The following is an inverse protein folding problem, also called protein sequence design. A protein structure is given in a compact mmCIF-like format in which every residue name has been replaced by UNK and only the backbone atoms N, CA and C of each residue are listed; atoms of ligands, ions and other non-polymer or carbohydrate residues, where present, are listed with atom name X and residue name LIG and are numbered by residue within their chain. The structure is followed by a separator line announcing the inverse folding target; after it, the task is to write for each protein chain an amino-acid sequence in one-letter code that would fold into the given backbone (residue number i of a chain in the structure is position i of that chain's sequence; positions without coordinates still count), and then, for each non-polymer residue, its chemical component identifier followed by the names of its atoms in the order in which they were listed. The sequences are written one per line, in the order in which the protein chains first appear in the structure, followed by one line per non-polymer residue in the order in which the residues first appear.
data_IF_436721142093
#
_entry.id   IF_436721142093
#
_cell.length_a   1.000
_cell.length_b   1.000
_cell.length_c   1.000
_cell.angle_alpha   90.00
_cell.angle_beta   90.00
_cell.angle_gamma   90.00
#
_symmetry.space_group_name_H-M   'P 1'
#
loop_
_entity.id
_entity.type
_entity.pdbx_description
1 polymer ?
#
# COMPACT_ATOMS: atom_id res chain seq x y z
N UNK A 1 -47.53 -2.33 -30.76
CA UNK A 1 -46.55 -1.23 -30.76
C UNK A 1 -46.25 -2.08 -28.90
N UNK A 2 -45.32 -2.81 -28.66
CA UNK A 2 -44.62 -3.15 -27.40
C UNK A 2 -43.27 -2.01 -27.00
N UNK A 3 -43.26 -1.72 -25.43
CA UNK A 3 -42.50 -1.12 -25.11
C UNK A 3 -40.82 -1.28 -25.53
N UNK A 4 -39.96 -0.47 -26.12
CA UNK A 4 -38.59 -1.35 -26.04
C UNK A 4 -37.53 -1.51 -25.04
N UNK A 5 -38.55 -1.28 -23.60
CA UNK A 5 -37.91 -1.34 -22.26
C UNK A 5 -37.09 -2.65 -21.61
N UNK A 6 -38.02 -3.50 -22.22
CA UNK A 6 -38.53 -4.94 -21.26
C UNK A 6 -37.13 -6.08 -22.02
N UNK A 7 -36.65 -5.44 -22.88
CA UNK A 7 -35.52 -6.76 -23.87
C UNK A 7 -33.98 -6.16 -23.19
N UNK A 8 -33.85 -5.72 -22.33
CA UNK A 8 -32.63 -5.55 -21.69
C UNK A 8 -32.25 -6.49 -20.62
N UNK A 9 -33.36 -7.22 -20.14
CA UNK A 9 -32.63 -7.98 -18.63
C UNK A 9 -32.44 -9.55 -18.89
N UNK A 10 -31.90 -9.98 -19.80
CA UNK A 10 -31.76 -11.35 -20.16
C UNK A 10 -31.00 -11.66 -20.72
N UNK A 11 -30.20 -10.81 -21.56
CA UNK A 11 -28.86 -10.81 -22.36
C UNK A 11 -27.57 -11.42 -22.08
N UNK A 12 -26.93 -12.69 -21.96
CA UNK A 12 -25.69 -13.00 -21.65
C UNK A 12 -24.70 -11.93 -22.14
N UNK A 13 -23.69 -12.17 -21.33
CA UNK A 13 -21.94 -11.40 -21.38
C UNK A 13 -21.65 -11.30 -22.98
N UNK A 14 -22.28 -12.64 -23.68
CA UNK A 14 -21.81 -13.51 -25.00
C UNK A 14 -22.53 -12.20 -26.00
N UNK A 15 -23.98 -12.60 -25.67
CA UNK A 15 -24.72 -11.49 -26.76
C UNK A 15 -24.71 -10.04 -26.73
N UNK A 16 -23.82 -9.06 -25.38
CA UNK A 16 -23.84 -7.80 -25.52
C UNK A 16 -22.92 -7.63 -26.14
N UNK A 17 -21.71 -8.42 -26.29
CA UNK A 17 -20.28 -8.31 -26.89
C UNK A 17 -20.55 -8.94 -28.54
N UNK A 18 -21.74 -9.21 -29.21
CA UNK A 18 -21.92 -9.37 -30.55
C UNK A 18 -22.88 -8.56 -30.66
N UNK A 19 -23.67 -7.47 -30.25
CA UNK A 19 -24.60 -6.85 -30.67
C UNK A 19 -23.32 -5.31 -30.62
N UNK A 20 -22.41 -5.06 -29.61
CA UNK A 20 -21.85 -4.24 -30.12
C UNK A 20 -20.84 -4.28 -31.30
N UNK A 21 -20.35 -5.03 -31.93
CA UNK A 21 -19.67 -5.41 -33.35
C UNK A 21 -21.19 -5.12 -34.52
N UNK A 22 -22.13 -4.50 -34.57
CA UNK A 22 -23.03 -4.48 -35.51
C UNK A 22 -23.66 -2.62 -36.16
N UNK A 23 -23.22 -2.14 -34.93
CA UNK A 23 -23.14 -0.89 -34.78
C UNK A 23 -22.33 0.41 -35.86
N UNK A 24 -22.07 -0.11 -36.87
CA UNK A 24 -20.43 1.35 -36.91
C UNK A 24 -20.67 2.67 -36.88
N UNK A 25 -19.96 2.87 -36.01
CA UNK A 25 -19.42 4.13 -35.69
C UNK A 25 -18.03 4.34 -35.52
N UNK A 26 -17.38 4.33 -36.28
CA UNK A 26 -15.99 4.43 -35.84
C UNK A 26 -15.97 5.89 -35.61
N UNK A 27 -15.24 5.84 -33.98
CA UNK A 27 -14.97 6.58 -32.92
C UNK A 27 -13.68 6.09 -33.02
N UNK A 28 -12.26 6.98 -33.33
CA UNK A 28 -11.08 6.20 -33.31
C UNK A 28 -10.77 6.32 -31.51
N UNK A 29 -10.92 5.41 -30.61
CA UNK A 29 -10.48 5.61 -29.31
C UNK A 29 -9.05 5.14 -29.71
N UNK A 30 -7.68 5.96 -29.34
CA UNK A 30 -6.34 5.98 -29.44
C UNK A 30 -6.12 4.87 -28.88
N UNK A 31 -4.68 4.69 -29.33
CA UNK A 31 -3.99 3.12 -28.61
C UNK A 31 -3.54 3.00 -27.17
N UNK A 32 -4.15 4.70 -26.36
CA UNK A 32 -4.20 4.15 -24.92
C UNK A 32 -4.91 3.89 -24.09
N UNK A 33 -6.45 3.82 -24.77
CA UNK A 33 -7.45 3.70 -24.30
C UNK A 33 -7.60 1.92 -24.42
N UNK A 34 -6.94 0.95 -25.11
CA UNK A 34 -6.59 -0.12 -25.32
C UNK A 34 -5.68 -0.72 -24.20
N UNK A 35 -4.79 0.28 -24.01
CA UNK A 35 -3.53 -0.08 -23.21
C UNK A 35 -4.06 -0.36 -21.39
N UNK A 36 -5.68 0.51 -21.44
CA UNK A 36 -5.73 0.82 -19.90
C UNK A 36 -6.97 -0.68 -19.75
N UNK A 37 -7.32 -1.42 -20.83
CA UNK A 37 -8.42 -2.82 -20.59
C UNK A 37 -7.49 -3.77 -20.46
N UNK A 38 -6.26 -3.70 -20.57
CA UNK A 38 -4.74 -5.10 -20.82
C UNK A 38 -4.41 -5.33 -19.56
N UNK A 39 -4.37 -4.48 -18.57
CA UNK A 39 -3.46 -4.32 -17.12
C UNK A 39 -4.06 -5.30 -16.40
N UNK A 40 -5.15 -6.45 -16.71
CA UNK A 40 -5.78 -6.78 -15.11
C UNK A 40 -5.51 -8.26 -15.19
N UNK A 41 -4.68 -8.89 -16.71
CA UNK A 41 -4.67 -10.39 -16.43
C UNK A 41 -3.36 -10.91 -16.82
N UNK A 42 -2.37 -9.93 -16.05
CA UNK A 42 -0.69 -10.55 -16.51
C UNK A 42 0.03 -10.40 -15.07
N UNK A 43 -0.78 -10.61 -13.99
CA UNK A 43 -0.60 -10.70 -12.44
C UNK A 43 -0.67 -12.10 -11.87
N UNK A 44 -0.44 -12.89 -12.26
CA UNK A 44 0.11 -14.41 -11.53
C UNK A 44 1.35 -15.19 -12.23
N UNK A 45 1.75 -14.57 -13.57
CA UNK A 45 2.98 -15.27 -14.26
C UNK A 45 3.74 -14.77 -14.40
N UNK A 46 3.89 -13.55 -13.33
CA UNK A 46 5.35 -12.60 -12.90
C UNK A 46 5.92 -13.56 -11.52
N UNK A 47 4.95 -14.53 -10.99
CA UNK A 47 6.36 -15.04 -10.14
C UNK A 47 7.10 -15.92 -10.80
N UNK A 48 8.66 -16.34 -9.45
CA UNK A 48 9.84 -17.35 -10.72
C UNK A 48 9.71 -18.39 -9.72
N UNK A 49 8.45 -18.91 -9.58
CA UNK A 49 8.44 -20.45 -8.77
C UNK A 49 7.65 -21.46 -8.95
N UNK A 50 7.92 -22.70 -8.38
CA UNK A 50 6.74 -23.74 -8.72
C UNK A 50 5.10 -23.06 -7.54
N UNK A 51 3.77 -23.52 -8.02
CA UNK A 51 2.96 -23.41 -7.45
C UNK A 51 3.32 -24.43 -5.79
N UNK A 52 2.87 -23.62 -4.64
CA UNK A 52 2.92 -24.57 -3.16
C UNK A 52 2.01 -25.13 -2.79
N UNK A 53 1.97 -26.53 -3.14
CA UNK A 53 1.41 -27.19 -1.99
C UNK A 53 1.26 -27.18 0.12
N UNK A 54 0.33 -27.23 0.16
CA UNK A 54 0.43 -26.92 1.76
C UNK A 54 0.70 -25.26 2.03
N UNK A 55 1.54 -25.51 3.50
CA UNK A 55 1.89 -24.25 4.10
C UNK A 55 3.65 -23.94 3.97
N UNK A 56 4.49 -22.63 3.52
CA UNK A 56 5.42 -22.18 3.84
C UNK A 56 5.64 -22.16 5.32
N UNK A 57 6.38 -22.85 5.85
CA UNK A 57 6.51 -22.92 7.23
C UNK A 57 8.04 -22.97 7.75
N UNK A 58 8.31 -21.57 8.39
CA UNK A 58 9.65 -21.12 8.61
C UNK A 58 9.40 -20.53 9.95
N UNK A 59 10.43 -20.52 11.46
CA UNK A 59 10.66 -20.02 12.37
C UNK A 59 10.22 -18.41 12.67
N UNK A 60 9.22 -18.31 13.54
CA UNK A 60 8.61 -17.08 13.73
C UNK A 60 9.70 -15.83 14.34
N UNK A 61 10.32 -14.80 14.22
CA UNK A 61 10.86 -13.93 15.01
C UNK A 61 9.54 -13.15 15.56
N UNK A 62 9.96 -11.89 16.88
CA UNK A 62 9.54 -11.20 18.09
C UNK A 62 7.96 -12.54 18.15
N UNK A 63 8.77 -13.56 19.31
CA UNK A 63 7.51 -13.72 20.28
C UNK A 63 8.60 -14.68 21.30
N UNK A 64 7.89 -14.98 22.57
CA UNK A 64 8.24 -15.11 23.59
C UNK A 64 7.22 -16.46 24.22
N UNK A 65 8.28 -17.28 24.66
CA UNK A 65 7.53 -18.62 25.40
C UNK A 65 6.76 -18.20 26.72
N UNK A 66 5.57 -18.53 26.79
CA UNK A 66 4.96 -19.07 27.99
C UNK A 66 4.30 -20.09 28.45
N UNK A 67 3.90 -20.16 29.98
CA UNK A 67 3.97 -21.40 30.43
C UNK A 67 3.02 -22.31 29.16
N UNK A 68 2.72 -23.47 29.50
CA UNK A 68 1.89 -24.83 29.63
C UNK A 68 2.06 -24.96 27.38
N UNK A 69 3.22 -24.75 27.12
CA UNK A 69 3.36 -24.72 25.29
C UNK A 69 2.77 -23.49 24.73
N UNK A 70 2.11 -22.60 25.30
CA UNK A 70 1.78 -21.14 24.72
C UNK A 70 2.97 -20.29 24.56
N UNK A 71 2.25 -19.03 23.45
CA UNK A 71 3.31 -18.63 22.66
C UNK A 71 3.00 -16.84 23.22
N UNK A 72 3.84 -16.06 23.42
CA UNK A 72 3.11 -14.56 22.79
C UNK A 72 3.60 -13.94 22.41
N UNK A 73 3.19 -13.54 20.88
CA UNK A 73 3.45 -12.45 19.44
C UNK A 73 3.79 -11.22 20.04
N UNK A 74 4.56 -10.85 19.79
CA UNK A 74 5.58 -9.57 19.76
C UNK A 74 5.68 -8.13 18.97
N UNK A 75 5.22 -8.92 17.70
CA UNK A 75 5.71 -7.94 16.37
C UNK A 75 4.34 -7.48 15.85
N UNK A 76 3.12 -7.64 16.41
CA UNK A 76 1.92 -6.12 16.29
C UNK A 76 1.32 -5.79 17.44
N UNK A 77 0.37 -5.14 17.75
CA UNK A 77 -0.34 -4.81 18.46
C UNK A 77 -1.10 -5.30 19.26
N UNK A 78 -1.58 -6.46 18.19
CA UNK A 78 -2.26 -7.59 18.81
C UNK A 78 -1.92 -8.47 20.07
N UNK A 79 -0.72 -8.78 20.56
CA UNK A 79 0.22 -9.24 21.32
C UNK A 79 -0.33 -11.09 22.12
N UNK A 80 -0.64 -11.45 20.87
CA UNK A 80 -1.50 -12.86 21.07
C UNK A 80 -1.04 -13.54 21.82
N UNK A 81 -1.41 -14.23 22.62
CA UNK A 81 -1.19 -15.02 23.19
C UNK A 81 -1.56 -16.62 22.44
N UNK A 82 -0.96 -17.61 22.43
CA UNK A 82 -1.73 -18.51 21.52
C UNK A 82 -1.00 -20.09 21.91
N UNK A 83 -2.14 -20.77 22.30
CA UNK A 83 -1.89 -22.09 22.58
C UNK A 83 -1.22 -22.76 21.64
N UNK A 84 -0.89 -24.37 22.17
CA UNK A 84 -0.28 -25.53 20.84
C UNK A 84 -1.58 -25.93 20.45
N UNK A 85 -1.01 -25.52 18.83
CA UNK A 85 -1.54 -25.77 17.91
C UNK A 85 -2.57 -24.71 17.00
N UNK A 86 -2.75 -23.97 17.68
CA UNK A 86 -3.27 -22.47 17.54
C UNK A 86 -3.18 -21.33 17.01
N UNK A 87 -3.54 -20.52 16.17
CA UNK A 87 -2.98 -19.48 15.39
C UNK A 87 -3.17 -17.97 16.00
N UNK A 88 -2.14 -17.41 15.97
CA UNK A 88 -2.45 -15.69 16.12
C UNK A 88 -3.56 -15.11 15.46
N UNK A 89 -4.46 -14.03 15.66
CA UNK A 89 -5.23 -13.25 14.55
C UNK A 89 -5.16 -13.35 13.31
N UNK A 90 -3.56 -12.78 12.71
CA UNK A 90 -3.63 -12.70 11.48
C UNK A 90 -3.78 -13.86 10.61
N UNK A 91 -3.86 -15.07 11.56
CA UNK A 91 -4.12 -16.44 10.60
C UNK A 91 -3.13 -16.84 9.73
N UNK A 92 -1.84 -16.33 10.10
CA UNK A 92 -0.40 -16.92 9.07
C UNK A 92 0.64 -17.17 10.22
N UNK A 93 0.63 -17.35 11.67
CA UNK A 93 1.47 -17.25 12.56
C UNK A 93 0.83 -18.34 13.51
N UNK A 94 1.36 -19.62 13.64
CA UNK A 94 1.31 -20.54 14.39
C UNK A 94 2.00 -21.28 15.51
N UNK A 95 1.74 -21.32 16.58
CA UNK A 95 2.30 -22.47 17.69
C UNK A 95 2.44 -23.79 17.43
N UNK A 96 3.49 -24.84 17.37
CA UNK A 96 2.99 -25.75 17.28
C UNK A 96 4.41 -26.31 18.31
N UNK A 97 3.87 -26.87 19.69
CA UNK A 97 4.90 -27.51 20.85
C UNK A 97 5.37 -26.67 21.67
N UNK A 98 5.09 -25.33 21.56
CA UNK A 98 5.58 -24.06 22.28
C UNK A 98 6.69 -23.59 21.17
N UNK A 99 6.95 -24.08 19.78
CA UNK A 99 7.53 -23.26 18.99
C UNK A 99 6.81 -22.10 18.13
N UNK A 100 6.80 -20.92 17.82
CA UNK A 100 6.09 -20.35 17.15
C UNK A 100 6.77 -20.43 15.61
N UNK A 101 6.34 -20.11 14.62
CA UNK A 101 6.76 -20.64 13.19
C UNK A 101 5.55 -19.45 12.29
N UNK A 102 6.17 -18.79 11.24
CA UNK A 102 4.97 -18.04 10.16
C UNK A 102 4.82 -19.24 9.26
N UNK A 103 4.19 -19.06 8.60
CA UNK A 103 2.89 -20.36 7.54
C UNK A 103 3.36 -19.90 6.26
N UNK A 104 3.55 -17.82 5.77
CA UNK A 104 3.67 -17.53 4.70
C UNK A 104 4.87 -17.53 3.99
N UNK A 105 6.29 -17.79 4.78
CA UNK A 105 7.76 -17.69 4.10
C UNK A 105 7.79 -17.80 2.71
N UNK A 106 7.69 -16.80 1.93
CA UNK A 106 7.83 -16.60 0.45
C UNK A 106 6.81 -17.58 -0.37
N UNK A 107 5.84 -17.65 0.23
CA UNK A 107 4.43 -18.06 -0.51
C UNK A 107 3.90 -16.95 -0.54
N UNK A 108 3.93 -16.27 -1.83
CA UNK A 108 3.49 -15.30 -2.47
C UNK A 108 2.10 -15.52 -3.44
N UNK A 109 1.18 -14.69 -3.05
CA UNK A 109 -0.66 -14.87 -3.77
C UNK A 109 -0.72 -14.12 -4.93
N UNK A 110 0.86 -12.89 -4.86
CA UNK A 110 0.66 -12.16 -5.87
C UNK A 110 2.28 -11.10 -6.35
N UNK A 111 2.02 -10.74 -7.74
CA UNK A 111 3.49 -10.25 -8.07
C UNK A 111 2.98 -10.05 -9.27
N UNK A 112 3.67 -8.47 -9.29
CA UNK A 112 3.30 -7.99 -10.14
C UNK A 112 4.35 -6.27 -10.44
N UNK A 113 5.25 -5.93 -11.88
CA UNK A 113 5.70 -4.69 -11.86
C UNK A 113 4.51 -3.56 -11.97
N UNK A 114 4.36 -2.87 -11.02
CA UNK A 114 3.36 -1.39 -10.67
C UNK A 114 4.31 -0.57 -10.93
N UNK A 115 4.03 1.00 -11.71
CA UNK A 115 4.21 2.57 -11.38
C UNK A 115 4.53 2.55 -9.63
N UNK A 116 5.33 2.95 -9.13
CA UNK A 116 5.44 3.65 -7.83
C UNK A 116 4.99 4.21 -7.52
N UNK A 117 4.32 5.29 -8.18
CA UNK A 117 2.79 6.28 -7.78
C UNK A 117 1.03 5.31 -7.51
N UNK A 118 1.55 4.21 -8.24
CA UNK A 118 -0.02 2.85 -7.71
C UNK A 118 0.38 2.51 -6.33
N UNK A 119 1.66 2.74 -5.96
CA UNK A 119 1.89 2.92 -4.12
C UNK A 119 1.28 3.05 -3.18
N UNK A 120 0.95 4.58 -3.25
CA UNK A 120 1.05 5.94 -3.47
C UNK A 120 2.22 6.38 -2.66
N UNK A 121 3.39 6.33 -3.33
CA UNK A 121 5.08 7.02 -3.52
C UNK A 121 5.23 7.92 -4.20
N UNK A 122 5.25 9.40 -3.99
CA UNK A 122 4.67 10.33 -5.03
C UNK A 122 6.08 10.93 -5.04
N UNK A 123 6.68 10.87 -3.76
CA UNK A 123 8.46 11.69 -3.64
C UNK A 123 9.41 10.31 -3.48
N UNK A 124 8.96 9.14 -3.71
CA UNK A 124 9.97 8.46 -3.44
C UNK A 124 10.14 7.67 -5.59
N UNK A 125 11.47 7.95 -5.99
CA UNK A 125 11.50 7.80 -7.06
C UNK A 125 10.70 7.72 -7.89
N UNK A 126 10.09 9.22 -8.65
CA UNK A 126 9.06 8.84 -9.20
C UNK A 126 8.96 9.02 -10.96
N UNK A 127 8.32 8.16 -11.38
CA UNK A 127 8.24 7.29 -12.42
C UNK A 127 9.16 6.42 -12.66
N UNK A 128 9.23 5.61 -12.07
CA UNK A 128 9.91 3.72 -11.78
C UNK A 128 8.83 2.94 -11.51
N UNK A 129 9.44 1.66 -11.62
CA UNK A 129 8.48 0.74 -10.77
C UNK A 129 9.02 0.06 -10.42
N UNK A 130 7.96 -0.96 -9.40
CA UNK A 130 8.10 -1.72 -8.33
C UNK A 130 7.84 -2.84 -8.76
N UNK A 131 8.73 -3.71 -8.28
CA UNK A 131 8.06 -5.41 -8.12
C UNK A 131 7.37 -5.12 -7.01
N UNK A 132 5.94 -5.87 -7.40
CA UNK A 132 4.88 -5.50 -6.16
C UNK A 132 4.59 -6.85 -5.40
N UNK A 133 4.69 -7.16 -4.41
CA UNK A 133 4.29 -8.95 -3.97
C UNK A 133 3.67 -8.43 -2.71
N UNK A 134 2.98 -9.91 -2.39
CA UNK A 134 2.03 -10.23 -1.62
C UNK A 134 1.74 -11.88 -0.92
N UNK A 135 1.61 -12.10 0.27
CA UNK A 135 1.43 -12.98 0.92
C UNK A 135 -0.13 -12.77 1.59
N UNK A 136 -0.58 -14.37 1.76
CA UNK A 136 -2.37 -14.04 2.39
C UNK A 136 -2.10 -13.56 3.68
N UNK A 137 -3.23 -13.08 4.13
CA UNK A 137 -3.46 -12.37 5.54
C UNK A 137 -3.13 -11.19 5.75
N UNK A 138 -4.15 -10.43 7.00
CA UNK A 138 -3.64 -9.26 7.32
C UNK A 138 -3.67 -9.52 9.27
N UNK A 139 -3.04 -8.49 9.90
CA UNK A 139 -3.48 -8.33 10.88
C UNK A 139 -4.47 -7.70 11.81
N UNK A 140 -5.03 -6.62 10.94
CA UNK A 140 -6.65 -5.82 10.86
C UNK A 140 -7.41 -6.67 10.22
N UNK A 141 -8.63 -6.20 10.34
CA UNK A 141 -10.14 -6.36 9.32
C UNK A 141 -10.58 -5.45 8.74
N UNK A 142 -10.26 -4.50 7.97
CA UNK A 142 -11.13 -2.99 7.35
C UNK A 142 -12.17 -3.84 6.45
N UNK A 143 -13.20 -3.20 6.84
CA UNK A 143 -14.77 -3.87 6.00
C UNK A 143 -14.39 -3.09 4.77
N UNK A 144 -13.33 -2.30 4.64
CA UNK A 144 -13.68 -1.84 3.42
C UNK A 144 -12.36 -2.26 2.37
N UNK A 145 -11.63 -2.93 3.11
CA UNK A 145 -10.47 -3.95 2.24
C UNK A 145 -10.92 -4.19 0.85
N UNK A 146 -10.04 -3.52 -0.17
CA UNK A 146 -10.09 -3.57 -1.57
C UNK A 146 -9.21 -5.29 -2.14
N UNK A 147 -8.26 -5.64 -1.03
CA UNK A 147 -7.64 -6.55 -1.09
C UNK A 147 -7.94 -8.24 -0.65
N UNK A 148 -9.39 -7.79 -0.18
CA UNK A 148 -9.70 -8.91 0.98
C UNK A 148 -10.00 -10.14 0.31
N UNK A 149 -9.97 -10.42 -0.46
CA UNK A 149 -9.60 -12.16 -1.18
C UNK A 149 -8.35 -12.58 -0.61
N UNK A 150 -7.02 -11.86 -0.74
CA UNK A 150 -5.66 -12.28 0.21
C UNK A 150 -5.56 -12.00 1.04
N UNK A 151 -6.11 -10.91 1.53
CA UNK A 151 -5.91 -10.24 3.18
C UNK A 151 -6.75 -11.00 3.92
N UNK A 152 -7.80 -11.63 3.84
CA UNK A 152 -8.87 -11.60 5.08
C UNK A 152 -9.45 -13.57 5.32
N UNK A 153 -8.10 -13.90 4.28
CA UNK A 153 -8.41 -15.61 3.83
C UNK A 153 -7.09 -16.17 4.80
N UNK A 154 -7.40 -17.42 4.98
CA UNK A 154 -6.30 -18.63 5.33
C UNK A 154 -5.12 -18.63 3.93
N UNK A 155 -4.07 -18.84 4.42
CA UNK A 155 -3.54 -19.27 3.89
C UNK A 155 -3.41 -20.15 2.61
N UNK A 156 -4.01 -21.53 3.31
CA UNK A 156 -4.71 -22.37 3.09
C UNK A 156 -5.53 -22.49 1.48
N UNK A 157 -6.28 -21.10 1.73
CA UNK A 157 -7.42 -21.01 1.00
C UNK A 157 -7.02 -20.04 -0.08
N UNK A 158 -5.50 -19.49 -0.28
CA UNK A 158 -5.10 -18.94 -1.30
C UNK A 158 -4.40 -19.56 -2.20
N UNK A 159 -4.29 -19.55 -3.51
CA UNK A 159 -3.75 -19.93 -4.11
C UNK A 159 -1.49 -19.01 -4.21
N UNK A 160 -0.92 -19.68 -4.23
CA UNK A 160 0.09 -19.17 -3.77
C UNK A 160 1.49 -19.78 -4.66
N UNK A 161 2.56 -18.90 -4.81
CA UNK A 161 3.47 -19.76 -5.32
C UNK A 161 5.14 -19.54 -4.45
N UNK A 162 5.86 -20.31 -4.29
CA UNK A 162 7.12 -20.62 -3.32
C UNK A 162 8.20 -19.97 -4.14
N UNK A 163 8.55 -18.81 -3.58
CA UNK A 163 9.15 -17.83 -4.35
C UNK A 163 10.37 -17.54 -3.23
N UNK A 164 11.63 -18.26 -3.11
CA UNK A 164 12.73 -17.47 -2.44
C UNK A 164 13.37 -16.37 -2.24
N UNK A 165 13.81 -15.30 -1.31
CA UNK A 165 14.18 -14.28 -1.33
C UNK A 165 14.96 -13.89 -2.37
N UNK A 166 16.01 -15.00 -2.73
CA UNK A 166 16.75 -14.81 -3.86
C UNK A 166 16.38 -14.65 -5.31
N UNK A 167 15.14 -15.73 -5.00
CA UNK A 167 14.15 -15.62 -6.75
C UNK A 167 13.82 -14.48 -6.98
N UNK A 168 13.11 -13.74 -5.48
CA UNK A 168 12.36 -12.59 -5.49
C UNK A 168 13.50 -11.36 -6.03
N UNK A 169 14.58 -11.56 -5.68
CA UNK A 169 15.40 -10.39 -5.99
C UNK A 169 16.18 -10.53 -7.26
N UNK A 170 16.34 -11.69 -7.80
CA UNK A 170 16.57 -11.79 -9.40
C UNK A 170 15.51 -11.68 -9.73
N UNK A 171 14.23 -11.91 -9.56
CA UNK A 171 13.13 -11.70 -10.42
C UNK A 171 12.42 -9.96 -10.54
N UNK A 172 13.13 -9.35 -9.61
CA UNK A 172 13.07 -7.20 -10.05
C UNK A 172 14.31 -7.42 -10.60
N UNK A 173 15.37 -7.70 -10.39
CA UNK A 173 16.53 -7.47 -11.06
C UNK A 173 15.89 -7.56 -12.57
N UNK A 174 15.81 -8.68 -13.23
CA UNK A 174 15.41 -9.21 -14.32
C UNK A 174 14.28 -8.48 -15.09
N UNK A 175 13.51 -7.71 -14.34
CA UNK A 175 12.26 -6.82 -14.71
C UNK A 175 13.27 -4.95 -14.82
N UNK A 176 14.04 -4.73 -14.66
CA UNK A 176 14.53 -3.74 -14.08
C UNK A 176 13.85 -2.68 -13.84
N UNK A 177 13.30 -3.40 -12.25
CA UNK A 177 12.38 -2.72 -11.47
C UNK A 177 13.82 -2.25 -10.37
N UNK A 178 14.16 -0.87 -10.19
CA UNK A 178 14.67 -0.31 -9.33
C UNK A 178 13.90 -0.39 -7.70
N UNK A 179 13.21 -0.69 -6.89
CA UNK A 179 12.21 -1.63 -5.85
C UNK A 179 11.76 -2.79 -6.01
N UNK A 180 11.62 -3.14 -4.58
CA UNK A 180 10.52 -4.29 -3.92
C UNK A 180 9.74 -3.74 -3.63
N UNK A 181 8.19 -4.02 -3.79
CA UNK A 181 6.96 -3.18 -2.85
C UNK A 181 6.24 -4.63 -2.08
N UNK A 182 6.47 -4.42 -1.31
CA UNK A 182 6.04 -5.31 0.14
C UNK A 182 4.59 -4.84 -0.20
N UNK A 183 3.21 -5.34 -0.18
CA UNK A 183 2.27 -4.40 -0.26
C UNK A 183 1.18 -5.47 -0.96
N UNK A 184 -0.19 -4.98 -0.94
CA UNK A 184 -1.48 -5.63 -1.00
C UNK A 184 -2.53 -6.30 0.11
N UNK A 185 -1.61 -7.27 0.81
CA UNK A 185 -1.82 -7.25 2.19
C UNK A 185 -1.42 -6.64 2.97
N UNK A 186 -1.24 -7.55 4.31
CA UNK A 186 -0.38 -6.82 5.55
C UNK A 186 1.07 -7.00 4.94
N UNK A 187 2.10 -6.57 5.22
CA UNK A 187 3.77 -6.70 5.16
C UNK A 187 4.22 -7.19 6.75
N UNK A 188 3.18 -6.65 7.39
CA UNK A 188 4.20 -6.76 8.67
C UNK A 188 3.99 -8.28 9.07
N UNK A 189 2.69 -9.10 8.40
CA UNK A 189 2.39 -10.75 9.19
C UNK A 189 3.17 -11.48 8.11
N UNK A 190 4.28 -10.89 7.48
CA UNK A 190 4.87 -11.92 6.57
C UNK A 190 6.50 -11.13 6.88
N UNK A 191 6.88 -10.60 7.99
CA UNK A 191 8.06 -10.01 8.41
C UNK A 191 9.51 -10.61 8.35
N UNK A 192 9.58 -11.89 8.30
CA UNK A 192 10.58 -12.69 8.03
C UNK A 192 10.71 -12.49 6.70
N UNK A 193 10.37 -13.32 5.93
CA UNK A 193 10.38 -12.48 4.25
C UNK A 193 11.02 -11.52 3.93
N UNK A 194 9.83 -10.65 4.22
CA UNK A 194 10.87 -8.90 3.85
C UNK A 194 11.57 -8.68 4.80
N UNK A 195 11.82 -8.87 5.86
CA UNK A 195 13.36 -8.48 6.45
C UNK A 195 14.49 -9.30 5.35
N UNK A 196 14.30 -10.73 4.95
CA UNK A 196 15.52 -11.29 4.51
C UNK A 196 15.64 -11.05 3.12
N UNK A 197 14.57 -10.99 2.10
CA UNK A 197 14.61 -10.44 1.04
C UNK A 197 14.91 -8.59 0.64
N UNK A 198 14.89 -7.59 1.79
CA UNK A 198 14.83 -6.44 1.95
C UNK A 198 16.16 -6.31 2.10
N UNK A 199 16.99 -7.62 3.25
CA UNK A 199 18.01 -7.30 3.30
C UNK A 199 19.40 -7.46 1.89
N UNK A 200 18.94 -8.79 1.21
CA UNK A 200 19.30 -8.90 0.00
C UNK A 200 19.19 -8.21 -1.03
N UNK A 201 18.04 -7.32 -1.25
CA UNK A 201 17.71 -6.84 -2.29
C UNK A 201 18.91 -5.44 -2.14
N UNK A 202 19.07 -5.03 -1.02
CA UNK A 202 19.98 -4.01 -0.65
C UNK A 202 21.68 -4.13 -0.63
N UNK A 203 22.19 -5.20 -0.79
CA UNK A 203 22.95 -5.62 -1.48
C UNK A 203 23.12 -5.91 -2.69
N UNK A 204 22.62 -6.13 -3.63
CA UNK A 204 22.06 -6.18 -4.77
C UNK A 204 21.58 -4.78 -5.44
N UNK A 205 21.99 -3.45 -4.53
CA UNK A 205 21.63 -2.52 -5.17
C UNK A 205 19.85 -2.13 -5.45
N UNK A 206 18.60 -3.05 -4.99
CA UNK A 206 17.99 -2.47 -5.14
C UNK A 206 16.71 -2.28 -3.82
N UNK A 207 16.24 -0.85 -3.94
CA UNK A 207 15.49 -0.53 -2.73
C UNK A 207 14.07 -1.24 -2.37
N UNK A 208 13.85 -1.40 -1.10
CA UNK A 208 12.92 -2.54 -0.60
C UNK A 208 12.14 -1.35 0.24
N UNK A 209 10.34 -1.19 -0.43
CA UNK A 209 9.36 0.19 0.57
C UNK A 209 8.18 -1.08 1.02
N UNK A 210 7.77 -0.69 2.51
CA UNK A 210 6.80 -1.47 2.88
C UNK A 210 5.41 -0.34 2.97
N UNK A 211 4.74 -1.00 2.20
CA UNK A 211 3.13 -0.50 1.96
C UNK A 211 2.26 -0.96 3.58
N UNK A 212 1.98 -0.32 4.42
CA UNK A 212 1.47 -1.10 5.60
C UNK A 212 0.28 -0.48 5.95
N UNK A 213 -0.53 -0.96 6.96
CA UNK A 213 -1.33 -0.37 7.98
C UNK A 213 -0.96 0.45 8.83
N UNK A 214 0.35 0.58 9.28
CA UNK A 214 0.85 0.57 10.60
C UNK A 214 0.86 -0.08 11.55
N UNK A 215 0.40 -1.25 11.90
CA UNK A 215 -0.05 -1.88 12.77
C UNK A 215 0.89 -2.69 13.80
N UNK A 216 2.23 -2.38 13.83
CA UNK A 216 3.49 -3.29 14.31
C UNK A 216 3.93 -2.53 15.56
N UNK A 217 4.95 -3.22 16.26
CA UNK A 217 5.32 -2.99 17.18
C UNK A 217 6.68 -2.31 16.79
N UNK A 218 7.37 -1.37 17.85
CA UNK A 218 8.36 -0.43 17.61
C UNK A 218 9.79 -1.17 17.48
N UNK A 219 10.17 -2.72 18.60
CA UNK A 219 11.32 -2.82 18.37
C UNK A 219 11.11 -3.67 16.75
N UNK A 220 10.54 -4.36 16.68
CA UNK A 220 10.09 -4.82 15.04
C UNK A 220 10.72 -3.72 13.69
N UNK A 221 9.68 -2.98 14.00
CA UNK A 221 10.02 -1.48 13.35
C UNK A 221 10.79 -1.42 12.47
N UNK A 222 11.61 -1.03 14.22
CA UNK A 222 13.33 -0.13 13.63
C UNK A 222 14.04 -1.21 13.26
N UNK A 223 13.82 -2.43 13.46
CA UNK A 223 15.15 -3.55 12.90
C UNK A 223 14.37 -3.67 11.76
N UNK A 224 13.31 -3.71 10.99
CA UNK A 224 12.94 -3.70 9.68
C UNK A 224 13.16 -2.59 8.67
N UNK A 225 13.39 -1.38 9.31
CA UNK A 225 13.87 -0.30 8.57
C UNK A 225 15.33 0.23 8.65
N UNK A 226 16.02 -0.93 9.01
CA UNK A 226 17.74 -1.04 8.87
C UNK A 226 17.61 -1.56 7.27
N UNK A 227 16.60 -2.10 6.49
CA UNK A 227 16.88 -2.61 5.26
C UNK A 227 16.03 -2.13 4.35
N UNK A 228 14.61 -1.49 4.93
CA UNK A 228 13.80 -0.82 3.66
C UNK A 228 14.42 0.23 3.74
N UNK A 229 13.96 1.14 2.50
CA UNK A 229 14.07 2.29 1.78
C UNK A 229 13.19 3.27 1.91
N UNK A 230 11.93 3.20 2.25
CA UNK A 230 11.12 3.66 2.16
C UNK A 230 9.55 3.07 2.92
N UNK A 231 9.00 3.98 3.79
CA UNK A 231 7.40 3.42 4.11
C UNK A 231 6.52 4.50 3.60
N UNK A 232 5.34 3.43 3.22
CA UNK A 232 3.84 4.02 3.14
C UNK A 232 3.15 3.47 4.08
N UNK A 233 2.36 4.64 4.82
CA UNK A 233 1.38 4.34 5.98
C UNK A 233 0.58 4.38 5.28
N UNK A 234 -0.85 3.17 5.27
CA UNK A 234 -2.51 3.67 4.95
C UNK A 234 -3.25 4.01 6.72
N UNK A 235 -2.91 5.06 6.64
CA UNK A 235 -3.28 6.04 7.94
C UNK A 235 -4.89 6.39 8.03
N UNK A 236 -5.76 5.51 7.85
CA UNK A 236 -7.20 4.99 7.71
C UNK A 236 -8.19 6.07 8.30
N UNK A 237 -7.71 6.85 9.54
CA UNK A 237 -8.88 7.66 10.07
C UNK A 237 -7.95 8.35 11.15
N UNK A 238 -8.55 9.48 12.08
CA UNK A 238 -7.94 10.18 12.85
C UNK A 238 -9.36 10.08 14.13
N UNK A 239 -9.55 8.28 14.10
CA UNK A 239 -10.80 8.34 15.26
C UNK A 239 -10.50 6.77 15.67
N UNK A 240 -10.60 6.38 17.18
CA UNK A 240 -10.37 5.58 17.84
C UNK A 240 -11.77 4.60 17.50
N UNK A 241 -13.28 5.19 17.13
CA UNK A 241 -14.01 4.81 17.20
C UNK A 241 -14.12 4.10 15.69
N UNK A 242 -13.64 4.60 14.62
CA UNK A 242 -13.23 4.44 12.92
C UNK A 242 -12.21 2.92 13.15
N UNK A 243 -11.22 2.89 13.42
CA UNK A 243 -10.33 1.75 13.96
C UNK A 243 -10.74 0.75 14.29
N UNK A 244 -11.36 1.02 15.35
CA UNK A 244 -12.61 -0.36 16.55
C UNK A 244 -13.44 -0.67 15.65
N UNK A 245 -14.69 -0.15 15.25
CA UNK A 245 -15.38 -0.57 14.71
C UNK A 245 -15.32 -0.49 12.97
N UNK A 246 -14.33 -0.37 12.25
CA UNK A 246 -14.16 -0.48 10.59
C UNK A 246 -12.65 -0.99 10.06
N UNK A 247 -12.02 -1.56 11.03
CA UNK A 247 -10.55 -2.15 10.85
C UNK A 247 -10.24 -2.93 12.11
N UNK A 248 -11.19 -3.58 12.96
CA UNK A 248 -11.03 -4.67 14.17
C UNK A 248 -9.36 -3.80 14.83
N UNK A 249 -9.19 -2.78 15.08
CA UNK A 249 -7.73 -2.30 15.91
C UNK A 249 -8.10 -1.14 16.53
N UNK A 250 -6.84 -0.14 16.58
CA UNK A 250 -6.10 1.04 17.17
C UNK A 250 -5.89 1.93 16.81
N UNK A 251 -6.20 3.32 17.07
CA UNK A 251 -5.57 4.39 16.21
C UNK A 251 -4.25 4.60 16.74
N UNK A 252 -4.28 4.17 18.48
CA UNK A 252 -2.88 5.02 19.42
C UNK A 252 -1.60 4.09 18.50
N UNK A 253 -1.52 2.62 18.43
CA UNK A 253 -0.36 2.22 17.82
C UNK A 253 -0.13 2.64 16.80
N UNK A 254 -0.88 3.03 15.77
CA UNK A 254 -0.19 3.44 14.16
C UNK A 254 0.50 4.65 14.39
N UNK A 255 -0.53 5.68 15.67
CA UNK A 255 0.20 6.98 15.33
C UNK A 255 1.77 6.91 16.36
N UNK A 256 1.54 6.04 17.07
CA UNK A 256 2.97 5.61 17.50
C UNK A 256 4.40 5.13 16.74
N UNK A 257 3.17 4.11 15.51
CA UNK A 257 4.53 3.57 14.48
C UNK A 257 5.06 4.72 13.47
N UNK A 258 3.82 5.87 13.87
CA UNK A 258 4.56 7.35 12.60
C UNK A 258 5.45 8.04 13.19
N UNK A 259 5.41 8.50 14.81
CA UNK A 259 6.67 8.61 15.62
C UNK A 259 7.44 7.92 15.75
N UNK A 260 7.71 6.98 15.50
CA UNK A 260 8.63 5.92 15.71
C UNK A 260 9.45 6.06 13.71
N UNK A 261 8.86 6.26 13.07
CA UNK A 261 9.03 6.33 11.62
C UNK A 261 9.78 7.73 11.20
N UNK A 262 9.39 8.68 11.72
CA UNK A 262 9.71 10.19 12.00
C UNK A 262 10.95 9.79 12.75
N UNK A 263 11.45 9.63 13.76
CA UNK A 263 12.66 9.35 14.81
C UNK A 263 13.53 8.71 13.82
N UNK A 264 13.08 7.59 13.61
CA UNK A 264 14.47 6.65 12.12
C UNK A 264 14.87 7.45 11.72
N UNK A 265 13.77 8.28 10.86
CA UNK A 265 14.14 9.46 9.85
C UNK A 265 14.18 8.73 8.29
N UNK A 266 13.30 7.10 8.39
CA UNK A 266 13.00 7.04 6.57
C UNK A 266 12.54 7.53 6.00
N UNK A 267 11.91 7.84 4.95
CA UNK A 267 11.05 8.50 3.88
C UNK A 267 9.96 7.66 4.34
N UNK A 268 8.86 8.64 4.31
CA UNK A 268 7.39 8.04 4.94
C UNK A 268 6.38 8.87 4.22
N UNK A 269 5.82 7.98 3.54
CA UNK A 269 3.79 9.05 2.76
C UNK A 269 2.86 8.55 3.55
N UNK A 270 1.89 8.96 3.47
CA UNK A 270 1.16 8.87 4.23
C UNK A 270 -0.43 8.87 3.33
N UNK A 271 -1.42 8.10 3.32
CA UNK A 271 -2.58 7.51 2.83
C UNK A 271 -3.49 7.08 3.52
N UNK A 272 -4.53 8.40 3.02
CA UNK A 272 -6.00 8.25 3.81
C UNK A 272 -7.15 7.60 2.85
N UNK A 273 -7.87 6.74 2.68
CA UNK A 273 -9.06 6.36 2.14
C UNK A 273 -10.06 7.42 2.62
N UNK A 274 -10.40 7.58 1.78
CA UNK A 274 -11.34 8.91 2.30
C UNK A 274 -12.81 8.18 2.15
N UNK A 275 -13.52 8.23 3.03
CA UNK A 275 -15.23 7.08 2.94
C UNK A 275 -16.27 7.76 3.24
N UNK A 276 -16.97 8.41 2.45
CA UNK A 276 -17.95 8.98 2.59
C UNK A 276 -18.69 9.36 3.84
N UNK A 277 -19.26 10.31 4.68
CA UNK A 277 -20.04 10.40 5.90
C UNK A 277 -19.26 9.16 6.85
N UNK A 278 -18.00 8.48 7.25
CA UNK A 278 -17.18 7.93 7.92
C UNK A 278 -16.31 7.99 8.52
N UNK A 279 -15.07 9.26 7.52
CA UNK A 279 -13.97 9.79 8.17
C UNK A 279 -13.66 10.86 7.00
N UNK A 280 -14.87 11.87 6.42
CA UNK A 280 -14.65 12.76 5.74
C UNK A 280 -14.99 13.67 6.52
N UNK A 281 -15.29 14.07 7.60
CA UNK A 281 -15.79 15.46 8.47
C UNK A 281 -14.37 16.40 8.33
N UNK A 282 -14.59 17.70 8.20
CA UNK A 282 -13.67 18.62 7.94
C UNK A 282 -12.94 18.57 9.67
N UNK A 283 -13.10 18.42 10.24
CA UNK A 283 -13.24 18.66 11.57
C UNK A 283 -11.86 17.45 12.16
N UNK A 284 -12.26 16.34 11.65
CA UNK A 284 -11.23 14.84 11.61
C UNK A 284 -10.29 15.51 10.80
N UNK A 285 -10.52 15.50 9.28
CA UNK A 285 -9.46 15.63 8.66
C UNK A 285 -8.36 17.29 9.42
N UNK A 286 -9.05 18.13 9.62
CA UNK A 286 -7.89 19.65 10.08
C UNK A 286 -8.00 18.78 11.42
N UNK A 287 -7.77 17.59 12.37
CA UNK A 287 -7.28 17.18 13.54
C UNK A 287 -6.04 16.81 13.32
N UNK A 288 -6.67 15.64 12.37
CA UNK A 288 -5.18 14.90 11.43
C UNK A 288 -4.19 15.13 10.88
N UNK A 289 -4.51 16.45 10.21
CA UNK A 289 -3.64 17.28 9.77
C UNK A 289 -2.56 18.24 10.33
N UNK A 290 -3.15 18.62 11.30
CA UNK A 290 -2.97 19.39 12.57
C UNK A 290 -1.42 18.15 13.15
N UNK A 291 -2.00 17.26 13.13
CA UNK A 291 -0.86 16.33 14.26
C UNK A 291 -0.31 15.65 13.38
N UNK A 292 -0.86 15.69 12.20
CA UNK A 292 1.13 15.47 11.31
C UNK A 292 1.60 16.55 11.21
N UNK A 293 0.87 17.69 11.11
CA UNK A 293 2.64 18.62 11.00
C UNK A 293 3.29 18.80 12.11
N UNK A 294 2.19 18.36 13.56
CA UNK A 294 2.81 18.95 14.50
C UNK A 294 3.94 17.79 15.08
N UNK A 295 3.89 16.45 14.68
CA UNK A 295 4.33 14.90 15.13
C UNK A 295 5.53 15.13 13.79
N UNK A 296 5.49 15.19 13.12
CA UNK A 296 5.99 14.29 11.82
C UNK A 296 6.73 15.55 10.69
N UNK A 297 5.58 16.78 10.91
CA UNK A 297 6.01 17.57 10.03
C UNK A 297 5.62 18.27 8.70
N UNK A 298 5.47 19.62 8.37
CA UNK A 298 4.98 19.69 7.42
C UNK A 298 5.40 19.01 5.96
N UNK A 299 6.35 18.47 5.68
CA UNK A 299 6.91 17.88 4.81
C UNK A 299 6.52 16.73 4.06
N UNK A 300 5.99 15.89 5.23
CA UNK A 300 5.52 14.43 4.77
C UNK A 300 4.06 14.84 4.06
N UNK A 301 4.46 13.68 3.19
CA UNK A 301 3.16 13.93 1.58
C UNK A 301 2.44 13.04 2.26
N UNK A 302 0.87 13.89 2.13
CA UNK A 302 -0.23 13.48 2.39
C UNK A 302 -1.12 12.83 1.25
N UNK A 303 -1.93 12.18 1.50
CA UNK A 303 -2.61 11.34 -0.15
C UNK A 303 -4.21 11.19 0.54
N UNK A 304 -4.81 11.74 0.07
CA UNK A 304 -6.24 11.81 0.05
C UNK A 304 -6.59 11.18 -1.07
N UNK A 305 -7.39 9.53 -1.08
CA UNK A 305 -7.88 8.68 -1.75
C UNK A 305 -9.29 8.34 -2.06
N UNK A 306 -9.68 8.29 -3.03
CA UNK A 306 -11.35 7.79 -3.50
C UNK A 306 -11.50 6.65 -2.83
N UNK A 307 -12.58 6.17 -2.24
CA UNK A 307 -13.10 4.76 -2.02
C UNK A 307 -13.74 4.27 -2.96
N UNK A 308 -14.20 3.46 -3.67
CA UNK A 308 -15.39 2.71 -4.24
C UNK A 308 -15.70 1.46 -3.55
N UNK A 309 -16.56 1.34 -3.15
CA UNK A 309 -17.98 0.52 -2.73
C UNK A 309 -16.86 -0.92 -3.16
N UNK A 310 -16.90 -1.74 -2.13
CA UNK A 310 -16.12 -2.89 -1.91
C UNK A 310 -16.15 -3.89 -0.40
N UNK A 311 -16.37 -5.51 -1.04
CA UNK A 311 -16.24 -5.84 0.24
C UNK A 311 -17.21 -5.80 1.05
N UNK A 312 -17.07 -5.36 2.63
CA UNK A 312 -18.32 -5.63 3.23
C UNK A 312 -18.95 -3.80 3.57
N UNK A 313 -18.68 -2.90 2.67
CA UNK A 313 -18.83 -1.46 2.50
C UNK A 313 -19.29 -1.63 1.27
N UNK A 314 -20.66 -2.30 0.64
CA UNK A 314 -21.39 -2.14 -0.85
C UNK A 314 -21.89 -1.30 -0.79
N UNK A 315 -22.80 -0.28 0.62
CA UNK A 315 -23.90 0.93 0.36
C UNK A 315 -23.31 2.03 0.36
N UNK A 316 -22.19 2.12 0.62
CA UNK A 316 -22.00 4.05 0.67
C UNK A 316 -21.43 4.59 -0.95
N UNK A 317 -21.80 5.34 -1.26
CA UNK A 317 -21.47 6.25 -2.35
C UNK A 317 -19.85 5.96 -2.76
N UNK A 318 -19.45 6.15 -3.79
CA UNK A 318 -18.05 6.29 -4.41
C UNK A 318 -17.74 7.92 -3.77
N UNK A 319 -16.67 7.84 -3.38
CA UNK A 319 -16.15 9.54 -2.84
C UNK A 319 -16.45 10.46 -3.63
N UNK A 320 -16.97 11.34 -3.89
CA UNK A 320 -17.33 12.70 -4.74
C UNK A 320 -16.04 13.14 -4.90
N UNK A 321 -15.42 14.13 -6.58
CA UNK A 321 -14.23 14.64 -6.12
C UNK A 321 -14.31 16.21 -5.29
N UNK A 322 -15.10 16.83 -5.11
CA UNK A 322 -14.74 17.62 -3.97
C UNK A 322 -15.19 17.56 -2.79
N UNK A 323 -15.28 16.21 -2.50
CA UNK A 323 -14.97 15.75 -0.95
C UNK A 323 -13.31 15.54 -0.72
N UNK A 324 -12.67 15.26 -1.69
CA UNK A 324 -11.31 15.16 -1.26
C UNK A 324 -10.29 16.53 -2.04
N UNK A 325 -11.26 17.38 -2.93
CA UNK A 325 -10.35 18.84 -2.88
C UNK A 325 -10.69 19.09 -1.51
N UNK A 326 -12.09 19.19 -0.65
CA UNK A 326 -11.89 19.44 0.71
C UNK A 326 -11.03 19.41 1.38
N UNK A 327 -10.73 17.98 1.49
CA UNK A 327 -9.89 17.26 2.33
C UNK A 327 -8.40 17.81 2.33
N UNK A 328 -7.89 18.08 1.06
CA UNK A 328 -6.68 18.47 0.32
C UNK A 328 -6.75 20.40 0.82
N UNK A 329 -7.78 20.62 0.87
CA UNK A 329 -7.48 22.19 1.42
C UNK A 329 -7.30 22.48 2.44
N UNK A 330 -8.44 21.72 3.35
CA UNK A 330 -8.07 21.54 4.59
C UNK A 330 -6.61 21.34 5.15
N UNK A 331 -6.15 20.19 4.66
CA UNK A 331 -4.90 19.91 5.07
C UNK A 331 -3.55 20.65 4.56
N UNK A 332 -3.39 21.41 3.56
CA UNK A 332 -2.77 22.62 2.46
C UNK A 332 -3.11 24.03 4.11
N UNK A 333 -4.04 23.99 4.53
CA UNK A 333 -4.87 25.62 5.29
C UNK A 333 -4.07 24.87 6.40
N UNK A 334 -4.05 23.80 7.17
CA UNK A 334 -3.16 23.13 8.13
C UNK A 334 -1.54 23.58 8.56
N UNK A 335 -1.03 23.80 7.10
CA UNK A 335 0.25 23.77 7.13
C UNK A 335 0.82 22.42 6.69
N UNK A 336 0.10 21.47 6.29
CA UNK A 336 0.79 20.07 4.81
C UNK A 336 1.13 20.97 3.64
N UNK A 337 2.52 20.20 3.61
CA UNK A 337 2.88 21.44 2.20
C UNK A 337 2.86 20.33 0.57
N UNK A 338 2.48 19.33 1.29
CA UNK A 338 2.28 18.33 -0.09
C UNK A 338 1.28 17.23 -0.07
N UNK A 339 0.01 17.81 -0.66
CA UNK A 339 -1.33 17.47 0.14
C UNK A 339 -2.01 16.30 -1.61
N UNK A 340 -2.17 15.31 -1.56
CA UNK A 340 -2.46 14.53 -3.03
C UNK A 340 -3.76 14.36 -2.71
N UNK A 341 -4.83 14.40 -4.27
CA UNK A 341 -5.87 13.58 -4.16
C UNK A 341 -5.59 12.79 -5.14
N UNK A 342 -6.18 11.16 -4.63
CA UNK A 342 -5.17 10.42 -5.58
C UNK A 342 -6.73 9.41 -5.99
N UNK A 343 -6.59 8.62 -7.10
CA UNK A 343 -7.68 7.90 -7.64
C UNK A 343 -8.42 8.62 -8.35
N UNK A 344 -7.79 9.65 -8.58
CA UNK A 344 -8.94 10.76 -9.26
C UNK A 344 -8.12 10.93 -11.21
N UNK A 345 -7.86 10.45 -12.02
CA UNK A 345 -7.39 10.49 -13.15
C UNK A 345 -7.20 11.75 -13.82
N UNK A 346 -5.97 12.60 -14.30
CA UNK A 346 -6.31 13.83 -14.98
C UNK A 346 -6.37 15.26 -13.88
N UNK A 347 -6.53 14.63 -12.33
CA UNK A 347 -7.05 15.77 -11.40
C UNK A 347 -5.40 16.36 -11.38
N UNK A 348 -5.57 18.16 -11.25
CA UNK A 348 -4.67 18.50 -10.88
C UNK A 348 -3.53 18.65 -9.17
N UNK A 349 -4.66 18.14 -8.50
CA UNK A 349 -4.77 17.10 -6.95
C UNK A 349 -2.84 16.02 -7.12
N UNK A 350 -3.23 15.11 -8.32
CA UNK A 350 -2.05 14.26 -8.15
C UNK A 350 -0.63 14.73 -8.65
N UNK A 351 -0.66 16.07 -9.14
CA UNK A 351 0.43 16.53 -9.35
C UNK A 351 1.49 17.38 -8.39
N UNK A 352 2.32 17.55 -8.50
CA UNK A 352 3.61 17.79 -7.15
C UNK A 352 3.44 19.35 -8.12
N UNK A 353 3.40 20.38 -6.37
CA UNK A 353 3.58 21.43 -6.73
C UNK A 353 4.45 22.26 -5.47
N UNK A 354 5.84 23.22 -6.09
CA UNK A 354 6.99 23.66 -5.27
C UNK A 354 5.94 24.35 -4.06
N UNK A 355 6.25 24.11 -2.67
CA UNK A 355 5.92 24.45 -1.38
C UNK A 355 5.86 26.49 -1.25
N UNK A 356 6.98 26.78 -2.34
CA UNK A 356 7.86 28.11 -2.15
C UNK A 356 7.27 28.88 -2.91
N UNK A 357 7.21 28.74 -4.43
CA UNK A 357 6.60 29.53 -5.54
C UNK A 357 5.69 28.84 -6.42
N UNK A 358 4.83 27.90 -6.04
CA UNK A 358 3.75 26.48 -6.43
C UNK A 358 3.74 26.65 -8.11
N UNK A 359 5.02 26.61 -8.80
CA UNK A 359 5.40 26.25 -9.88
C UNK A 359 5.43 24.67 -9.38
N UNK A 360 4.76 23.95 -11.06
CA UNK A 360 4.49 23.19 -11.17
C UNK A 360 5.90 21.90 -11.33
N UNK A 361 6.15 21.15 -10.71
CA UNK A 361 7.19 20.06 -10.11
C UNK A 361 7.13 18.55 -11.69
N UNK A 362 6.40 18.02 -10.65
CA UNK A 362 5.84 16.66 -11.35
C UNK A 362 4.26 16.72 -12.05
N UNK A 363 4.08 16.72 -12.82
CA UNK A 363 2.94 16.14 -14.04
C UNK A 363 2.60 14.80 -13.84
N UNK A 364 1.34 14.21 -13.87
CA UNK A 364 0.93 12.98 -13.22
C UNK A 364 -0.79 13.09 -14.41
N UNK A 365 -0.77 11.76 -14.59
CA UNK A 365 -1.73 11.02 -15.48
C UNK A 365 -1.99 10.10 -15.03
N UNK A 366 -2.86 9.65 -14.51
CA UNK A 366 -3.17 8.33 -13.10
C UNK A 366 -1.63 7.98 -12.75
N UNK A 367 -1.14 7.25 -12.86
CA UNK A 367 -0.25 6.81 -12.28
C UNK A 367 1.07 6.94 -13.23
N UNK A 368 1.12 7.59 -13.95
CA UNK A 368 2.23 7.41 -15.41
C UNK A 368 2.87 9.25 -14.76
N UNK A 369 4.20 9.40 -14.62
CA UNK A 369 4.65 10.65 -14.44
C UNK A 369 4.96 11.58 -15.94
N UNK A 370 4.63 12.17 -16.26
CA UNK A 370 4.31 12.84 -17.93
C UNK A 370 5.23 14.22 -18.01
N UNK A 371 5.64 14.60 -16.84
CA UNK A 371 6.67 15.28 -16.36
C UNK A 371 7.08 15.57 -15.51
N UNK A 372 8.84 15.58 -15.48
CA UNK A 372 9.21 15.96 -14.00
C UNK A 372 10.82 16.57 -14.37
N UNK A 373 9.89 17.77 -13.50
CA UNK A 373 11.46 19.10 -13.48
C UNK A 373 12.22 19.50 -12.50
N UNK A 374 11.97 18.57 -11.14
CA UNK A 374 13.30 18.42 -10.46
C UNK A 374 13.93 17.95 -11.03
N UNK A 375 15.39 18.94 -10.65
CA UNK A 375 16.73 18.67 -10.39
C UNK A 375 17.13 18.85 -9.06
N UNK A 376 18.31 18.07 -9.20
CA UNK A 376 19.13 17.35 -7.38
C UNK A 376 18.31 18.15 -6.14
N UNK A 377 16.61 17.26 -6.42
CA UNK A 377 16.20 17.36 -5.04
C UNK A 377 15.89 19.12 -5.12
N UNK A 378 15.85 19.71 -6.18
CA UNK A 378 15.62 21.68 -5.74
C UNK A 378 14.53 21.79 -7.16
N UNK A 379 13.38 22.77 -6.84
CA UNK A 379 12.92 23.36 -7.80
C UNK A 379 13.70 24.37 -8.72
N UNK A 380 13.27 24.13 -9.75
CA UNK A 380 14.25 24.78 -10.80
C UNK A 380 13.76 25.91 -10.87
N UNK A 381 12.68 26.98 -10.47
CA UNK A 381 12.29 27.98 -10.36
C UNK A 381 12.96 28.56 -9.43
N UNK A 382 12.61 28.50 -8.39
CA UNK A 382 13.23 29.29 -7.22
C UNK A 382 14.48 29.11 -6.01
N UNK A 383 14.83 27.59 -6.10
CA UNK A 383 16.04 27.24 -5.75
C UNK A 383 15.22 26.20 -4.39
N UNK A 384 14.34 26.37 -4.06
CA UNK A 384 13.87 25.65 -2.85
C UNK A 384 13.68 24.41 -2.84
N UNK A 385 14.42 23.52 -1.65
CA UNK A 385 14.52 21.49 -1.52
C UNK A 385 13.15 21.57 -1.90
N UNK A 386 13.00 20.01 -2.35
CA UNK A 386 11.88 19.65 -2.86
C UNK A 386 11.95 18.31 -1.37
N UNK A 387 11.60 17.98 -0.30
CA UNK A 387 11.79 16.83 0.84
C UNK A 387 11.41 15.72 -0.56
N UNK A 388 12.29 14.58 -0.57
CA UNK A 388 11.92 12.80 -1.26
C UNK A 388 13.11 12.23 -1.38
N UNK A 389 13.08 11.41 -2.00
CA UNK A 389 14.09 10.09 -2.72
C UNK A 389 14.18 10.47 -4.07
N UNK A 390 14.73 11.33 -4.45
CA UNK A 390 14.93 11.37 -6.22
C UNK A 390 15.95 10.46 -6.72
N UNK A 391 16.88 9.75 -6.35
CA UNK A 391 17.82 8.34 -6.98
C UNK A 391 17.58 7.08 -6.39
N UNK A 392 17.98 6.14 -6.75
CA UNK A 392 18.46 4.93 -6.17
C UNK A 392 19.94 5.26 -5.35
N UNK A 393 20.39 5.77 -5.56
CA UNK A 393 21.72 6.22 -4.51
C UNK A 393 21.33 6.85 -3.69
N UNK A 394 20.51 7.92 -3.38
CA UNK A 394 19.75 8.12 -2.28
C UNK A 394 19.42 7.60 -1.78
N UNK A 395 18.34 6.29 -2.21
CA UNK A 395 17.51 5.60 -1.41
C UNK A 395 18.39 4.52 -0.68
N UNK A 396 19.35 4.43 -1.31
CA UNK A 396 20.13 3.12 -0.85
C UNK A 396 21.00 3.65 0.47
N UNK A 397 21.45 4.96 -0.04
CA UNK A 397 22.02 5.43 1.06
C UNK A 397 21.51 6.03 2.54
N UNK A 398 20.52 5.63 2.39
CA UNK A 398 19.58 5.85 3.81
C UNK A 398 20.35 4.96 5.12
N UNK A 399 20.63 5.40 6.16
CA UNK A 399 20.71 5.03 7.40
C UNK A 399 19.82 5.43 8.63
N UNK A 400 19.24 4.86 9.03
CA UNK A 400 18.30 4.68 10.12
C UNK A 400 18.91 5.44 11.60
N UNK A 401 18.18 6.44 11.84
CA UNK A 401 19.05 7.01 13.13
C UNK A 401 18.77 6.22 14.11
N UNK A 402 20.08 6.33 15.00
CA UNK A 402 19.80 5.24 16.32
C UNK A 402 18.84 5.40 17.69
#
# INVERSE_FOLDING_TARGET
MGNPESMLLTASRREVLRWGLACGAAGALGPAARALAQQDVAGRDALPGPKLEGLARHPAMFWEKLPDRKVKCTLCPRECEVADVERGYCGVRENQGGEYQTLVYGALCSGNVDPIEKKPLFHYLPGTTAFSIATAGCNIECKFCQNWEISQFRPEQVESTLVTPAQLVRACAGRACPTIAYTYSEPVIFYEYMHDAAALARQQGIGSVMISNGYIQEQPLRQLCRQLTGVKIDFKAFSETFYAQWCSGHLKPVLATLETLKEIGIWTELVVLIIPTLNDSPQEIKAMSKWVVEHLGPDVPLHFTRFHPTYRVTNLPRTPVETLERCRQIALDAGVRYVYAGNVPTHPGENTYCHACRQELIRRVGFQVADNRIRDGKCPRCGAAIPGIWSQEQALAFRPRA
#
